data_IF_604888337472
#
_entry.id   IF_604888337472
#
_cell.length_a   1.000
_cell.length_b   1.000
_cell.length_c   1.000
_cell.angle_alpha   90.00
_cell.angle_beta   90.00
_cell.angle_gamma   90.00
#
_symmetry.space_group_name_H-M   'P 1'
#
loop_
_entity.id
_entity.type
_entity.pdbx_description
1 polymer ?
#
# COMPACT_ATOMS: atom_id res chain seq x y z
N UNK A 1 2.05 -13.92 5.72
CA UNK A 1 1.18 -12.84 6.42
C UNK A 1 -0.29 -12.59 6.25
N UNK A 2 -1.16 -12.31 7.26
CA UNK A 2 -2.45 -12.34 6.86
C UNK A 2 -3.05 -10.60 6.61
N UNK A 3 -3.97 -10.74 6.50
CA UNK A 3 -4.67 -9.09 6.04
C UNK A 3 -5.56 -8.91 7.02
N UNK A 4 -6.00 -7.25 7.14
CA UNK A 4 -6.62 -6.74 7.89
C UNK A 4 -7.70 -7.49 8.11
N UNK A 5 -8.63 -7.57 6.71
CA UNK A 5 -9.72 -8.06 6.81
C UNK A 5 -8.92 -9.99 6.10
N UNK A 6 -10.13 -11.31 6.84
CA UNK A 6 -9.95 -12.27 6.82
C UNK A 6 -9.88 -12.98 4.97
N UNK A 7 -11.02 -12.19 4.71
CA UNK A 7 -11.55 -12.74 3.28
C UNK A 7 -10.61 -11.80 2.23
N UNK A 8 -9.60 -11.04 2.70
CA UNK A 8 -8.80 -10.25 1.81
C UNK A 8 -7.28 -10.99 1.59
N UNK A 9 -7.44 -12.04 2.73
CA UNK A 9 -5.42 -12.72 2.65
C UNK A 9 -5.37 -13.25 1.52
N UNK A 10 -5.87 -14.36 0.79
CA UNK A 10 -5.75 -14.82 -0.54
C UNK A 10 -5.57 -13.70 -1.72
N UNK A 11 -5.94 -12.66 -1.40
CA UNK A 11 -6.06 -11.76 -2.50
C UNK A 11 -4.58 -10.84 -2.39
N UNK A 12 -4.40 -10.84 -1.02
CA UNK A 12 -2.83 -10.41 -0.38
C UNK A 12 -1.92 -10.90 -0.73
N UNK A 13 -2.08 -12.26 -0.64
CA UNK A 13 -1.04 -13.29 -1.04
C UNK A 13 -0.58 -13.38 -2.68
N UNK A 14 -1.65 -13.09 -3.50
CA UNK A 14 -1.46 -13.38 -4.99
C UNK A 14 -0.75 -12.01 -5.50
N UNK A 15 -1.12 -10.64 -5.05
CA UNK A 15 -0.52 -9.57 -5.40
C UNK A 15 0.89 -9.48 -4.89
N UNK A 16 0.98 -9.69 -3.58
CA UNK A 16 2.25 -9.55 -2.50
C UNK A 16 3.01 -10.60 -3.80
N UNK A 17 2.85 -11.53 -4.36
CA UNK A 17 3.98 -12.60 -4.89
C UNK A 17 4.08 -11.88 -6.61
N UNK A 18 2.98 -11.29 -7.00
CA UNK A 18 3.21 -10.72 -8.44
C UNK A 18 4.23 -8.90 -8.30
N UNK A 19 3.64 -8.50 -7.20
CA UNK A 19 4.85 -7.25 -6.92
C UNK A 19 6.14 -7.53 -6.86
N UNK A 20 6.37 -8.67 -5.40
CA UNK A 20 7.70 -8.42 -5.10
C UNK A 20 8.63 -9.45 -6.02
N UNK A 21 7.77 -10.27 -7.49
CA UNK A 21 8.52 -10.24 -8.43
C UNK A 21 8.97 -9.54 -9.79
N UNK A 22 8.05 -8.72 -9.66
CA UNK A 22 7.82 -7.41 -10.82
C UNK A 22 8.68 -6.29 -10.12
N UNK A 23 8.85 -6.06 -8.66
CA UNK A 23 9.74 -4.86 -8.04
C UNK A 23 11.23 -5.45 -8.13
N UNK A 24 11.40 -6.66 -7.47
CA UNK A 24 13.27 -7.14 -8.09
C UNK A 24 13.50 -7.23 -9.31
N UNK A 25 12.62 -7.91 -10.23
CA UNK A 25 13.32 -7.92 -11.97
C UNK A 25 13.12 -7.09 -12.66
N UNK A 26 12.39 -6.34 -12.14
CA UNK A 26 11.92 -4.81 -13.14
C UNK A 26 11.79 -3.39 -12.67
N UNK A 27 11.30 -3.04 -11.64
CA UNK A 27 11.66 -2.03 -11.15
C UNK A 27 12.93 -1.49 -10.51
N UNK A 28 13.33 -2.37 -9.36
CA UNK A 28 14.89 -2.21 -9.37
C UNK A 28 15.58 -2.01 -10.18
N UNK A 29 15.70 -2.57 -11.62
CA UNK A 29 16.40 -2.75 -12.74
C UNK A 29 16.38 -1.59 -13.39
N UNK A 30 15.55 -0.54 -13.06
CA UNK A 30 15.52 0.30 -14.09
C UNK A 30 14.82 0.31 -15.51
N UNK A 31 14.40 -0.85 -15.49
CA UNK A 31 13.46 -1.10 -16.04
C UNK A 31 12.24 -0.78 -15.72
N UNK A 32 11.48 0.27 -16.99
CA UNK A 32 10.24 1.07 -16.70
C UNK A 32 9.22 -0.24 -17.75
N UNK A 33 8.70 -1.28 -17.13
CA UNK A 33 7.48 -2.24 -17.55
C UNK A 33 6.21 -1.44 -16.13
N UNK A 34 5.22 -1.24 -17.06
CA UNK A 34 4.55 -0.80 -16.41
C UNK A 34 3.92 -1.81 -15.86
N UNK A 35 2.55 -1.51 -14.68
CA UNK A 35 2.13 -2.42 -13.96
C UNK A 35 1.49 -3.72 -13.78
N UNK A 36 2.15 -5.25 -13.97
CA UNK A 36 1.43 -6.32 -14.88
C UNK A 36 0.27 -6.62 -13.11
N UNK A 37 0.45 -6.49 -12.12
CA UNK A 37 -0.28 -6.22 -10.79
C UNK A 37 -1.47 -5.63 -10.69
N UNK A 38 -1.88 -4.32 -11.85
CA UNK A 38 -2.57 -3.74 -11.44
C UNK A 38 -3.92 -4.20 -11.52
N UNK A 39 -4.23 -5.15 -11.86
CA UNK A 39 -5.73 -6.01 -11.67
C UNK A 39 -5.56 -6.30 -10.16
N UNK A 40 -4.76 -7.15 -9.86
CA UNK A 40 -4.36 -8.00 -8.51
C UNK A 40 -5.02 -7.05 -7.35
N UNK A 41 -4.23 -5.64 -7.53
CA UNK A 41 -4.22 -4.87 -6.79
C UNK A 41 -5.58 -4.18 -6.32
N UNK A 42 -6.15 -3.58 -7.45
CA UNK A 42 -7.55 -2.83 -7.48
C UNK A 42 -8.30 -4.34 -6.91
N UNK A 43 -8.22 -5.25 -6.92
CA UNK A 43 -9.31 -5.96 -5.93
C UNK A 43 -8.85 -6.37 -4.84
N UNK A 44 -7.78 -6.43 -4.50
CA UNK A 44 -7.35 -6.36 -3.11
C UNK A 44 -7.44 -5.10 -2.12
N UNK A 45 -7.38 -4.24 -2.60
CA UNK A 45 -7.43 -2.53 -2.52
C UNK A 45 -8.81 -2.79 -1.85
N UNK A 46 -9.64 -2.33 -3.09
CA UNK A 46 -11.34 -2.44 -2.52
C UNK A 46 -11.63 -3.31 -1.49
N UNK A 47 -11.33 -4.65 -1.08
CA UNK A 47 -11.61 -5.59 -0.53
C UNK A 47 -11.05 -5.01 1.20
N UNK A 48 -9.58 -4.58 1.44
CA UNK A 48 -9.01 -3.75 2.50
C UNK A 48 -9.76 -2.84 2.81
N UNK A 49 -10.31 -1.83 1.77
CA UNK A 49 -10.43 -0.63 2.40
C UNK A 49 -12.06 -0.98 2.71
N UNK A 50 -12.62 -2.07 2.65
CA UNK A 50 -13.67 -2.28 2.83
C UNK A 50 -13.76 -2.41 4.57
N UNK A 51 -12.83 -3.81 4.69
CA UNK A 51 -12.34 -4.04 6.23
C UNK A 51 -12.06 -3.37 6.74
N UNK A 52 -10.64 -2.02 5.83
CA UNK A 52 -10.52 -0.89 7.34
C UNK A 52 -11.66 -0.06 7.69
N UNK A 53 -13.05 -0.24 6.95
CA UNK A 53 -14.00 0.84 7.09
C UNK A 53 -14.79 0.36 8.52
N UNK A 54 -14.85 -1.36 8.17
CA UNK A 54 -15.44 -1.93 9.01
C UNK A 54 -15.02 -2.16 10.49
N UNK A 55 -13.76 -2.59 10.27
CA UNK A 55 -12.82 -2.39 12.16
C UNK A 55 -12.34 -0.46 12.21
N UNK A 56 -13.35 0.27 11.94
CA UNK A 56 -12.99 1.97 12.59
C UNK A 56 -11.67 1.67 12.61
N UNK A 57 -10.81 1.75 11.49
CA UNK A 57 -9.43 2.10 11.52
C UNK A 57 -9.18 3.59 11.02
N UNK A 58 -8.51 4.41 11.49
CA UNK A 58 -8.66 5.42 11.38
C UNK A 58 -6.93 5.72 10.35
N UNK A 59 -7.43 5.93 9.24
CA UNK A 59 -6.16 6.14 8.14
C UNK A 59 -6.60 7.30 7.53
N UNK A 60 -7.73 7.81 7.23
CA UNK A 60 -8.47 9.16 6.48
C UNK A 60 -7.55 10.17 6.90
N UNK A 61 -6.65 11.11 6.60
CA UNK A 61 -6.61 12.57 6.73
C UNK A 61 -5.20 12.62 7.24
N UNK A 62 -4.53 11.23 7.17
CA UNK A 62 -2.76 10.93 7.65
C UNK A 62 -2.75 11.69 6.38
N UNK A 63 -1.26 12.40 6.65
CA UNK A 63 -0.44 13.36 5.43
C UNK A 63 0.70 12.21 5.07
N UNK A 64 0.96 11.94 3.83
CA UNK A 64 1.93 11.22 3.56
C UNK A 64 3.86 12.01 3.40
N UNK A 65 4.55 10.95 4.49
CA UNK A 65 5.74 11.45 4.75
C UNK A 65 5.45 12.68 5.77
N UNK A 66 4.07 12.73 6.77
CA UNK A 66 3.81 13.15 7.73
C UNK A 66 3.95 15.02 7.43
N UNK A 67 3.97 15.55 8.87
CA UNK A 67 4.23 17.04 8.62
C UNK A 67 5.89 17.30 8.30
N UNK A 68 6.17 17.82 7.44
CA UNK A 68 7.88 18.31 7.53
C UNK A 68 7.65 19.21 8.37
N UNK A 69 8.55 18.82 9.61
CA UNK A 69 9.22 19.33 10.48
C UNK A 69 9.95 19.86 9.74
N UNK A 70 9.42 21.38 9.15
CA UNK A 70 10.75 22.43 9.09
C UNK A 70 10.65 23.07 9.93
N UNK A 71 11.93 23.58 10.58
CA UNK A 71 12.73 24.11 12.08
C UNK A 71 11.51 25.44 11.79
N UNK A 72 10.61 25.54 13.17
CA UNK A 72 10.44 26.69 13.84
C UNK A 72 10.88 27.19 15.07
N UNK A 73 11.91 26.42 15.44
CA UNK A 73 12.40 26.66 16.74
C UNK A 73 12.48 28.15 16.74
N UNK A 74 12.50 29.23 17.50
CA UNK A 74 12.49 30.91 17.82
C UNK A 74 14.01 30.80 17.80
N UNK A 75 14.38 32.22 16.89
CA UNK A 75 14.92 32.69 17.50
C UNK A 75 14.34 34.05 18.42
N UNK A 76 14.45 33.85 19.44
CA UNK A 76 14.54 35.22 20.18
C UNK A 76 15.43 36.30 19.51
#
# INVERSE_FOLDING_TARGET
MNSVGEACTELKREYDQCFNRWFAEKFLKGESAGDPCGQLFKRYQLCVQKAIKEKDIPIEGLEFMGPSKGKTENSS
#
